data_IF_707385421632
#
_entry.id   IF_707385421632
#
_cell.length_a   1.000
_cell.length_b   1.000
_cell.length_c   1.000
_cell.angle_alpha   90.00
_cell.angle_beta   90.00
_cell.angle_gamma   90.00
#
_symmetry.space_group_name_H-M   'P 1'
#
loop_
_entity.id
_entity.type
_entity.pdbx_description
1 polymer ?
#
# COMPACT_ATOMS: atom_id res chain seq x y z
N UNK A 1 -16.63 -18.08 34.41
CA UNK A 1 -15.91 -17.92 33.06
C UNK A 1 -16.85 -17.03 32.26
N UNK A 2 -16.45 -16.03 31.73
CA UNK A 2 -17.12 -15.88 30.36
C UNK A 2 -16.90 -16.18 29.03
N UNK A 3 -17.69 -17.03 28.35
CA UNK A 3 -17.43 -17.62 27.21
C UNK A 3 -17.24 -16.68 26.01
N UNK A 4 -16.05 -16.45 25.91
CA UNK A 4 -15.60 -15.25 24.92
C UNK A 4 -16.18 -15.56 23.18
N UNK A 5 -16.48 -16.80 22.98
CA UNK A 5 -17.20 -17.05 21.71
C UNK A 5 -18.51 -17.20 21.87
N UNK A 6 -19.02 -16.43 22.37
CA UNK A 6 -20.41 -16.10 22.94
C UNK A 6 -20.50 -14.44 22.95
N UNK A 7 -19.66 -13.79 22.52
CA UNK A 7 -19.80 -12.32 23.13
C UNK A 7 -19.08 -11.54 21.40
N UNK A 8 -17.86 -12.44 21.32
CA UNK A 8 -16.97 -11.74 20.01
C UNK A 8 -17.44 -12.56 18.71
N UNK A 9 -17.80 -11.57 17.74
CA UNK A 9 -18.17 -12.59 16.42
C UNK A 9 -17.50 -13.50 16.19
N UNK A 10 -18.25 -14.47 14.90
CA UNK A 10 -17.42 -15.76 14.85
C UNK A 10 -16.11 -15.49 13.96
N UNK A 11 -15.85 -14.60 13.17
CA UNK A 11 -15.00 -14.38 11.90
C UNK A 11 -14.20 -13.60 12.61
N UNK A 12 -14.18 -12.99 14.03
CA UNK A 12 -13.10 -12.07 14.85
C UNK A 12 -12.51 -13.18 15.67
N UNK A 13 -13.07 -14.09 15.89
CA UNK A 13 -12.70 -15.34 16.87
C UNK A 13 -12.14 -16.18 16.45
N UNK A 14 -12.39 -16.37 15.08
CA UNK A 14 -11.09 -17.50 14.19
C UNK A 14 -10.50 -17.35 13.27
N UNK A 15 -9.95 -15.30 13.58
CA UNK A 15 -8.85 -15.23 12.99
C UNK A 15 -7.57 -15.13 13.28
N UNK A 16 -6.68 -15.13 13.23
CA UNK A 16 -5.58 -15.45 13.70
C UNK A 16 -4.66 -13.70 12.75
N UNK A 17 -4.15 -13.13 14.05
CA UNK A 17 -3.45 -12.07 13.39
C UNK A 17 -1.89 -12.37 14.21
N UNK A 18 -0.94 -11.82 13.41
CA UNK A 18 0.23 -11.65 13.97
C UNK A 18 0.72 -10.64 14.65
N UNK A 19 0.83 -10.79 15.97
CA UNK A 19 1.54 -9.96 16.57
C UNK A 19 2.66 -9.00 16.36
N UNK A 20 2.55 -7.87 15.54
CA UNK A 20 3.47 -7.24 14.76
C UNK A 20 4.63 -6.19 15.61
N UNK A 21 4.10 -5.85 17.30
CA UNK A 21 4.42 -4.98 18.15
C UNK A 21 6.05 -5.40 18.38
N UNK A 22 6.37 -6.88 18.14
CA UNK A 22 7.58 -7.20 18.81
C UNK A 22 8.88 -6.63 17.55
N UNK A 23 8.08 -6.92 16.28
CA UNK A 23 8.62 -6.67 14.97
C UNK A 23 9.47 -5.35 14.79
N UNK A 24 8.57 -4.48 14.76
CA UNK A 24 8.88 -2.88 14.86
C UNK A 24 10.35 -2.64 16.05
N UNK A 25 9.78 -2.74 17.04
CA UNK A 25 10.81 -2.16 18.30
C UNK A 25 12.44 -2.28 17.50
N UNK A 26 12.80 -3.07 16.74
CA UNK A 26 14.32 -3.39 16.71
C UNK A 26 14.56 -2.58 15.18
N UNK A 27 13.60 -2.11 14.52
CA UNK A 27 13.70 -1.75 13.12
C UNK A 27 14.83 -0.44 12.98
N UNK A 28 14.97 0.44 13.87
CA UNK A 28 15.98 1.18 13.91
C UNK A 28 17.48 1.12 13.72
N UNK A 29 17.79 -0.31 14.00
CA UNK A 29 18.91 -0.90 13.92
C UNK A 29 19.05 -1.60 12.73
N UNK A 30 18.05 -1.44 11.97
CA UNK A 30 18.60 -1.63 10.79
C UNK A 30 17.97 -0.55 9.53
N UNK A 31 18.85 -1.10 8.26
CA UNK A 31 18.50 -0.26 6.77
C UNK A 31 17.47 -0.99 6.54
N UNK A 32 16.08 -0.11 6.46
CA UNK A 32 14.79 -0.70 6.07
C UNK A 32 13.92 -0.74 4.92
N UNK A 33 14.24 -1.65 3.85
CA UNK A 33 13.97 -1.84 3.01
C UNK A 33 12.55 -2.81 2.23
N UNK A 34 12.18 -2.97 3.69
CA UNK A 34 11.29 -3.91 3.89
C UNK A 34 9.65 -3.47 3.52
N UNK A 35 8.89 -2.23 4.04
CA UNK A 35 7.64 -2.18 4.00
C UNK A 35 7.25 -1.15 3.30
N UNK A 36 8.07 -0.87 1.87
CA UNK A 36 7.64 0.44 1.08
C UNK A 36 7.69 1.56 1.71
N UNK A 37 8.69 2.17 2.53
CA UNK A 37 8.25 3.38 3.73
C UNK A 37 8.85 4.31 2.36
N UNK A 38 8.98 5.65 2.02
CA UNK A 38 9.90 6.48 2.09
C UNK A 38 11.06 6.86 3.07
N UNK A 39 12.40 5.85 2.66
CA UNK A 39 13.14 5.34 4.15
C UNK A 39 14.58 6.28 3.69
N UNK A 40 14.39 8.11 2.77
CA UNK A 40 15.21 9.36 2.54
C UNK A 40 14.97 9.92 4.04
N UNK A 41 15.81 10.77 3.82
CA UNK A 41 15.90 11.59 5.36
C UNK A 41 15.48 13.13 5.20
N UNK A 42 14.62 13.23 6.33
CA UNK A 42 14.35 14.77 6.15
C UNK A 42 15.09 15.75 6.29
N UNK A 43 15.36 16.58 5.83
CA UNK A 43 16.11 17.80 5.95
C UNK A 43 15.87 18.15 7.09
N UNK A 44 17.02 18.77 8.01
CA UNK A 44 16.18 19.40 9.45
C UNK A 44 15.80 20.53 9.50
N UNK A 45 15.99 21.17 8.35
CA UNK A 45 15.20 22.59 8.44
C UNK A 45 14.02 22.28 7.78
N UNK A 46 13.31 21.07 7.29
CA UNK A 46 12.11 21.13 6.76
C UNK A 46 11.37 20.23 7.82
N UNK A 47 11.95 19.70 8.74
CA UNK A 47 11.63 19.07 9.89
C UNK A 47 11.14 20.18 11.02
N UNK A 48 12.34 21.07 10.98
CA UNK A 48 11.87 22.16 11.96
C UNK A 48 10.69 23.18 11.62
N UNK A 49 10.58 23.57 10.59
CA UNK A 49 9.74 24.12 9.76
C UNK A 49 8.16 23.32 10.11
N UNK A 50 8.03 21.78 9.91
CA UNK A 50 7.17 21.10 10.87
C UNK A 50 6.68 21.23 11.97
N UNK A 51 7.63 20.93 12.62
CA UNK A 51 7.56 21.07 14.67
C UNK A 51 7.14 22.49 14.93
N UNK A 52 7.69 23.76 14.00
CA UNK A 52 7.37 24.74 14.73
C UNK A 52 5.68 25.06 14.57
N UNK A 53 5.11 24.57 13.37
CA UNK A 53 3.89 25.01 12.75
C UNK A 53 3.15 23.61 13.88
N UNK A 54 3.19 23.27 14.87
CA UNK A 54 2.68 22.91 15.89
C UNK A 54 2.33 23.76 17.37
N UNK A 55 1.10 23.23 17.67
CA UNK A 55 0.69 23.85 18.48
C UNK A 55 0.00 23.24 19.97
N UNK A 56 0.51 23.78 21.27
CA UNK A 56 -0.41 23.09 22.56
C UNK A 56 -2.27 22.03 22.30
N UNK A 57 -2.61 23.32 21.51
CA UNK A 57 -4.11 23.12 21.08
C UNK A 57 -4.16 21.63 20.51
N UNK A 58 -3.26 21.73 19.50
CA UNK A 58 -3.58 20.38 18.74
C UNK A 58 -3.43 19.36 18.99
N UNK A 59 -2.87 19.27 20.59
CA UNK A 59 -3.23 17.87 21.75
C UNK A 59 -4.22 17.99 22.11
N UNK A 60 -4.93 19.21 23.06
CA UNK A 60 -5.83 19.52 23.93
C UNK A 60 -7.38 19.39 23.23
N UNK A 61 -7.36 20.20 21.92
CA UNK A 61 -8.73 20.21 21.10
C UNK A 61 -9.25 19.26 20.55
N UNK A 62 -10.42 18.84 20.05
CA UNK A 62 -10.61 17.97 19.34
C UNK A 62 -10.39 18.71 18.12
N UNK A 63 -9.75 17.65 16.69
CA UNK A 63 -9.42 18.26 14.96
C UNK A 63 -10.38 19.08 14.66
N UNK A 64 -10.23 20.11 14.01
CA UNK A 64 -11.20 20.95 13.23
C UNK A 64 -10.46 20.46 11.52
N UNK A 65 -11.07 19.74 11.05
CA UNK A 65 -10.44 18.78 9.77
C UNK A 65 -10.91 19.80 8.37
N UNK A 66 -11.40 20.67 8.45
CA UNK A 66 -12.66 21.73 7.41
C UNK A 66 -10.72 22.13 6.14
N UNK A 67 -10.13 22.78 6.77
CA UNK A 67 -8.92 23.02 6.23
C UNK A 67 -8.01 22.05 5.50
N UNK A 68 -7.63 20.49 5.90
CA UNK A 68 -7.31 19.57 5.45
C UNK A 68 -8.30 18.76 4.47
N UNK A 69 -9.46 19.20 4.58
CA UNK A 69 -10.05 18.62 3.80
C UNK A 69 -10.03 19.56 2.09
N UNK A 70 -10.37 20.50 2.15
CA UNK A 70 -9.98 22.03 1.34
C UNK A 70 -9.10 21.56 0.43
N UNK A 71 -7.94 21.53 1.14
CA UNK A 71 -6.56 21.54 1.06
C UNK A 71 -6.31 19.95 -0.08
N UNK A 72 -6.55 18.77 0.54
CA UNK A 72 -7.09 17.91 -0.22
C UNK A 72 -7.39 17.47 -1.47
N UNK A 73 -8.71 18.19 -1.42
CA UNK A 73 -9.62 18.03 -2.27
C UNK A 73 -8.79 19.23 -3.63
N UNK A 74 -8.40 20.17 -3.30
CA UNK A 74 -7.97 21.15 -4.28
C UNK A 74 -6.52 19.92 -4.97
N UNK A 75 -5.77 19.94 -3.69
CA UNK A 75 -4.78 18.98 -4.52
C UNK A 75 -5.29 17.75 -5.56
N UNK A 76 -5.88 17.13 -5.15
CA UNK A 76 -6.84 15.94 -6.02
C UNK A 76 -7.56 16.57 -7.42
N UNK A 77 -7.95 17.72 -7.07
CA UNK A 77 -8.84 18.31 -7.85
C UNK A 77 -10.27 17.57 -7.87
N UNK A 78 -10.37 17.27 -7.07
CA UNK A 78 -12.32 16.64 -6.56
C UNK A 78 -12.40 17.66 -5.54
N UNK A 79 -14.24 17.40 -5.33
CA UNK A 79 -14.53 18.19 -4.37
C UNK A 79 -14.44 17.24 -2.93
N UNK A 80 -14.85 18.14 -1.72
CA UNK A 80 -14.78 17.74 -0.59
C UNK A 80 -15.88 16.40 -0.48
N UNK A 81 -17.04 16.83 -1.07
CA UNK A 81 -17.88 15.35 -1.04
C UNK A 81 -17.79 14.32 -1.96
N UNK A 82 -16.11 14.45 -2.64
CA UNK A 82 -15.75 12.92 -3.64
C UNK A 82 -15.12 12.70 -2.37
N UNK A 83 -14.72 13.06 -1.31
CA UNK A 83 -13.40 12.66 -0.29
C UNK A 83 -13.40 12.37 0.96
N UNK A 84 -13.32 11.37 1.22
CA UNK A 84 -13.18 10.98 3.07
C UNK A 84 -11.55 11.06 3.16
N UNK A 85 -11.25 11.48 4.48
CA UNK A 85 -9.97 10.95 4.85
C UNK A 85 -10.13 10.08 6.14
N UNK A 86 -8.84 9.43 6.18
CA UNK A 86 -9.09 8.06 6.80
C UNK A 86 -7.58 7.72 7.86
N UNK A 87 -7.79 6.79 8.77
CA UNK A 87 -6.46 6.82 9.60
C UNK A 87 -5.61 5.55 8.91
N UNK A 88 -4.97 6.08 7.59
CA UNK A 88 -4.19 5.61 6.59
C UNK A 88 -5.38 4.71 5.61
N UNK A 89 -4.43 4.16 4.59
CA UNK A 89 -5.47 2.70 3.91
C UNK A 89 -6.28 2.22 4.39
N UNK A 90 -5.45 1.53 5.37
CA UNK A 90 -6.44 0.55 6.27
C UNK A 90 -7.83 0.93 6.80
N UNK A 91 -8.00 1.97 6.98
CA UNK A 91 -9.27 2.12 7.80
C UNK A 91 -10.21 2.68 6.62
N UNK A 92 -9.54 3.18 5.36
CA UNK A 92 -10.43 2.99 3.93
C UNK A 92 -10.90 1.48 3.60
N UNK A 93 -10.44 0.44 3.49
CA UNK A 93 -10.45 -0.60 3.50
C UNK A 93 -11.61 -1.01 4.38
N UNK A 94 -11.56 -0.86 6.07
CA UNK A 94 -12.87 -0.76 6.80
C UNK A 94 -13.88 -0.53 6.59
N UNK A 95 -13.70 0.74 6.16
CA UNK A 95 -14.75 1.62 6.17
C UNK A 95 -15.80 0.49 4.43
N UNK A 96 -14.53 0.68 3.69
CA UNK A 96 -15.97 -0.14 2.39
C UNK A 96 -16.01 -1.40 2.56
N UNK A 97 -15.74 -2.22 3.52
CA UNK A 97 -15.91 -3.29 4.46
C UNK A 97 -17.43 -3.89 5.48
N UNK A 98 -17.58 -2.64 6.06
CA UNK A 98 -18.61 -2.00 6.88
C UNK A 98 -19.56 -1.10 6.31
N UNK A 99 -19.44 -1.07 4.87
CA UNK A 99 -20.83 -0.23 4.64
C UNK A 99 -21.45 -1.42 3.63
N UNK A 100 -20.22 -2.30 3.04
CA UNK A 100 -20.60 -3.12 1.30
C UNK A 100 -20.63 -4.65 1.57
N UNK A 101 -20.05 -5.13 3.00
CA UNK A 101 -19.86 -6.33 3.40
C UNK A 101 -20.80 -6.84 4.19
N UNK A 102 -21.30 -7.58 4.15
CA UNK A 102 -21.95 -9.14 4.79
C UNK A 102 -21.79 -10.18 4.78
N UNK A 103 -21.92 -11.26 5.81
CA UNK A 103 -21.55 -12.43 5.44
C UNK A 103 -21.93 -13.57 4.65
N UNK A 104 -20.81 -14.19 3.94
CA UNK A 104 -21.30 -14.29 2.99
C UNK A 104 -21.09 -13.79 1.46
N UNK A 105 -20.88 -12.63 1.34
CA UNK A 105 -20.67 -11.85 0.11
C UNK A 105 -18.94 -12.55 -0.22
N UNK A 106 -19.26 -11.69 -1.23
CA UNK A 106 -18.20 -12.36 -2.10
C UNK A 106 -17.20 -10.94 -2.74
N UNK A 107 -15.44 -11.44 -1.97
CA UNK A 107 -14.78 -9.93 -2.49
C UNK A 107 -13.63 -10.65 -3.80
N UNK A 108 -13.33 -10.00 -4.89
CA UNK A 108 -12.34 -10.68 -6.17
C UNK A 108 -11.57 -9.65 -5.79
N UNK A 109 -9.88 -10.42 -5.16
CA UNK A 109 -8.79 -9.79 -5.56
C UNK A 109 -7.93 -10.33 -6.52
N UNK A 110 -6.47 -9.60 -7.45
CA UNK A 110 -5.68 -9.81 -7.41
C UNK A 110 -4.49 -10.70 -6.45
N UNK A 111 -4.11 -12.07 -6.50
CA UNK A 111 -3.37 -12.67 -6.31
C UNK A 111 -1.32 -12.82 -6.56
N UNK A 112 -0.26 -12.22 -6.31
CA UNK A 112 -0.49 -11.42 -4.75
C UNK A 112 -1.21 -9.82 -4.35
N UNK A 113 -1.99 -10.05 -3.00
CA UNK A 113 -2.94 -9.26 -3.00
C UNK A 113 -2.31 -8.34 -0.99
N UNK A 114 -2.89 -7.08 -1.01
CA UNK A 114 -2.54 -6.59 0.13
C UNK A 114 -3.71 -7.20 1.31
N UNK A 115 -2.56 -7.53 2.29
CA UNK A 115 -2.80 -8.84 3.38
C UNK A 115 -4.62 -8.25 4.05
N UNK A 116 -4.64 -6.89 4.01
CA UNK A 116 -5.49 -6.04 4.75
C UNK A 116 -7.08 -6.86 4.23
N UNK A 117 -6.90 -6.60 3.04
CA UNK A 117 -8.51 -7.28 2.39
C UNK A 117 -8.67 -8.68 2.97
N UNK A 118 -7.63 -9.70 3.02
CA UNK A 118 -8.26 -11.38 3.58
C UNK A 118 -8.60 -10.96 5.18
N UNK A 119 -8.24 -10.09 5.57
CA UNK A 119 -8.40 -9.81 7.17
C UNK A 119 -9.40 -9.72 7.45
N UNK A 120 -10.57 -8.46 6.42
CA UNK A 120 -11.45 -7.81 6.56
C UNK A 120 -12.38 -8.79 6.22
N UNK A 121 -12.06 -9.25 5.25
CA UNK A 121 -13.01 -10.59 4.52
C UNK A 121 -13.20 -11.72 5.90
N UNK A 122 -12.33 -11.85 6.40
CA UNK A 122 -12.55 -13.00 7.61
C UNK A 122 -13.24 -12.39 8.54
N UNK A 123 -13.13 -11.35 8.91
CA UNK A 123 -13.50 -10.41 9.93
C UNK A 123 -15.54 -10.43 9.66
N UNK A 124 -15.46 -10.16 8.53
CA UNK A 124 -16.88 -10.44 7.93
C UNK A 124 -17.64 -11.56 7.45
N UNK A 125 -16.92 -12.38 7.82
CA UNK A 125 -16.66 -13.61 7.73
C UNK A 125 -17.79 -14.10 5.88
N UNK A 126 -16.72 -12.86 5.01
CA UNK A 126 -17.11 -13.25 3.67
C UNK A 126 -15.97 -13.70 2.69
N UNK A 127 -16.66 -14.17 1.85
CA UNK A 127 -15.65 -15.27 0.72
C UNK A 127 -14.38 -14.11 -0.01
N UNK A 128 -13.37 -14.48 0.66
CA UNK A 128 -12.28 -13.87 -0.60
C UNK A 128 -11.97 -14.71 -1.69
N UNK A 129 -11.92 -13.87 -3.31
CA UNK A 129 -11.24 -14.48 -3.71
C UNK A 129 -10.27 -14.21 -4.92
N UNK A 130 -8.95 -14.86 -4.16
CA UNK A 130 -7.65 -14.43 -5.04
C UNK A 130 -7.76 -14.99 -6.48
N UNK A 131 -7.58 -13.90 -7.49
CA UNK A 131 -7.22 -14.65 -8.73
C UNK A 131 -5.36 -14.74 -9.17
N UNK A 132 -4.77 -15.41 -9.62
CA UNK A 132 -3.31 -15.69 -9.96
C UNK A 132 -3.15 -14.50 -10.55
N UNK A 133 -1.93 -14.02 -10.86
CA UNK A 133 -1.84 -13.18 -11.85
C UNK A 133 -1.10 -14.20 -12.83
N UNK A 134 -1.43 -13.16 -14.12
CA UNK A 134 -0.24 -14.00 -15.44
C UNK A 134 0.57 -14.20 -15.13
N UNK A 135 1.35 -15.09 -16.32
CA UNK A 135 2.75 -14.99 -16.17
C UNK A 135 3.60 -13.57 -16.54
N UNK A 136 2.96 -12.55 -16.65
CA UNK A 136 4.13 -11.44 -16.99
C UNK A 136 3.77 -10.71 -15.58
N UNK A 137 2.98 -11.14 -14.81
CA UNK A 137 2.57 -10.34 -12.94
C UNK A 137 1.57 -9.73 -13.28
N UNK A 138 0.84 -9.29 -14.45
CA UNK A 138 -0.44 -8.83 -14.69
C UNK A 138 -1.30 -9.46 -13.85
N UNK A 139 -2.69 -8.68 -13.56
CA UNK A 139 -3.78 -9.11 -13.05
C UNK A 139 -4.36 -9.35 -14.35
N UNK A 140 -5.13 -10.59 -14.16
CA UNK A 140 -5.97 -10.91 -15.18
C UNK A 140 -7.35 -10.41 -14.96
N UNK A 141 -7.45 -9.57 -15.69
CA UNK A 141 -8.82 -9.24 -15.05
C UNK A 141 -9.49 -9.75 -16.18
N UNK A 142 -9.44 -10.68 -17.32
CA UNK A 142 -10.93 -11.51 -17.75
C UNK A 142 -11.14 -12.37 -16.60
N UNK A 143 -9.81 -13.24 -15.96
CA UNK A 143 -10.49 -14.40 -15.22
C UNK A 143 -10.97 -13.65 -14.00
N UNK A 144 -10.89 -12.13 -13.87
CA UNK A 144 -11.42 -12.02 -12.36
C UNK A 144 -12.93 -11.02 -12.93
N UNK A 145 -12.93 -11.11 -14.07
CA UNK A 145 -14.51 -10.66 -14.37
C UNK A 145 -15.50 -12.01 -14.31
N UNK A 146 -15.07 -12.62 -15.00
CA UNK A 146 -15.50 -14.71 -15.37
C UNK A 146 -15.63 -14.99 -13.70
N UNK A 147 -15.24 -14.54 -12.32
CA UNK A 147 -15.77 -14.77 -11.68
C UNK A 147 -16.59 -13.94 -10.65
N UNK A 148 -16.79 -13.18 -11.25
CA UNK A 148 -18.09 -12.48 -10.40
C UNK A 148 -19.50 -13.27 -10.63
N UNK A 149 -20.06 -13.18 -9.35
CA UNK A 149 -21.17 -13.83 -9.12
C UNK A 149 -22.37 -12.78 -8.35
N UNK A 150 -23.57 -13.55 -8.37
CA UNK A 150 -24.63 -12.72 -7.37
C UNK A 150 -24.35 -12.14 -6.46
N UNK A 151 -23.59 -12.75 -5.74
CA UNK A 151 -22.74 -12.80 -4.08
C UNK A 151 -21.80 -11.57 -4.39
N UNK A 152 -21.23 -11.43 -5.63
CA UNK A 152 -19.77 -10.27 -5.41
C UNK A 152 -20.37 -8.76 -5.27
N UNK A 153 -19.59 -8.50 -4.03
CA UNK A 153 -19.82 -7.37 -4.00
C UNK A 153 -18.63 -6.07 -4.26
N UNK A 154 -17.80 -6.63 -4.32
CA UNK A 154 -16.64 -5.91 -4.41
C UNK A 154 -15.29 -6.67 -5.50
N UNK A 155 -14.84 -5.56 -6.23
CA UNK A 155 -13.50 -6.30 -7.46
C UNK A 155 -12.62 -5.37 -6.89
N UNK A 156 -11.52 -5.50 -6.47
CA UNK A 156 -10.43 -4.80 -6.33
C UNK A 156 -9.18 -5.04 -6.75
N UNK A 157 -8.44 -3.83 -7.42
CA UNK A 157 -7.43 -3.77 -8.34
C UNK A 157 -6.40 -3.12 -7.73
N UNK A 158 -4.95 -3.71 -6.92
CA UNK A 158 -3.84 -2.48 -6.82
C UNK A 158 -2.96 -2.15 -7.95
N UNK A 159 -3.15 -0.77 -7.89
CA UNK A 159 -2.48 -0.05 -8.97
C UNK A 159 -1.60 1.49 -9.09
N UNK A 160 -0.78 1.01 -8.87
CA UNK A 160 0.56 -0.43 -8.55
C UNK A 160 0.46 -1.24 -7.50
N UNK A 161 0.45 -2.72 -7.77
CA UNK A 161 0.40 -3.42 -6.62
C UNK A 161 1.20 -3.42 -5.56
N UNK A 162 1.40 -2.91 -4.06
CA UNK A 162 2.61 -2.92 -3.33
C UNK A 162 3.16 -4.23 -3.64
N UNK A 163 2.41 -5.74 -4.23
CA UNK A 163 3.50 -6.93 -3.87
C UNK A 163 4.87 -6.89 -5.04
N UNK A 164 4.47 -6.71 -6.36
CA UNK A 164 4.30 -7.03 -7.47
C UNK A 164 4.99 -5.54 -8.78
N UNK A 165 4.29 -4.63 -8.11
CA UNK A 165 4.70 -3.47 -8.48
C UNK A 165 4.32 -2.99 -10.18
N UNK A 166 2.84 -4.15 -10.72
CA UNK A 166 2.56 -3.99 -11.67
C UNK A 166 1.44 -3.56 -11.94
N UNK A 167 0.10 -2.82 -12.71
CA UNK A 167 -0.80 -2.18 -13.06
C UNK A 167 -1.57 -2.03 -14.36
N UNK A 168 -2.11 -2.66 -14.26
CA UNK A 168 -3.45 -2.33 -15.49
C UNK A 168 -3.40 -0.71 -16.09
N UNK A 169 -3.52 -1.35 -17.26
CA UNK A 169 -3.78 0.66 -18.00
C UNK A 169 -5.48 1.31 -17.99
N UNK A 170 -5.21 2.65 -17.55
CA UNK A 170 -6.89 3.52 -17.46
C UNK A 170 -7.66 2.73 -18.35
N UNK A 171 -7.33 2.72 -19.77
CA UNK A 171 -8.30 1.72 -20.17
C UNK A 171 -8.43 0.72 -19.95
N UNK A 172 -8.13 -0.19 -19.72
CA UNK A 172 -8.39 -1.86 -18.99
C UNK A 172 -9.03 -1.82 -17.93
N UNK A 173 -8.64 -0.69 -16.98
CA UNK A 173 -9.48 -0.18 -15.56
C UNK A 173 -10.75 0.22 -16.06
N UNK A 174 -11.06 0.88 -17.03
CA UNK A 174 -12.39 2.15 -17.36
C UNK A 174 -13.21 1.26 -17.67
N UNK A 175 -12.86 -0.49 -18.77
CA UNK A 175 -13.54 -1.26 -19.21
C UNK A 175 -13.89 -2.51 -18.24
N UNK A 176 -13.26 -2.56 -17.12
CA UNK A 176 -13.48 -3.43 -15.85
C UNK A 176 -15.00 -2.52 -15.53
N UNK A 177 -14.44 -1.19 -15.16
CA UNK A 177 -15.55 -0.24 -14.43
C UNK A 177 -16.84 -0.34 -14.94
N UNK A 178 -16.96 -0.42 -15.99
CA UNK A 178 -18.31 -0.57 -17.01
C UNK A 178 -18.93 -1.63 -17.18
N UNK A 179 -17.79 -2.91 -17.40
CA UNK A 179 -18.41 -4.72 -17.12
C UNK A 179 -19.20 -4.89 -15.34
N UNK A 180 -18.27 -4.18 -14.56
CA UNK A 180 -19.26 -4.26 -13.21
C UNK A 180 -20.24 -3.45 -12.51
N UNK A 181 -19.88 -2.41 -12.94
CA UNK A 181 -21.66 -1.38 -13.20
C UNK A 181 -22.83 -2.07 -13.46
N UNK A 182 -22.91 -2.59 -14.88
CA UNK A 182 -23.78 -3.42 -15.19
C UNK A 182 -24.30 -4.94 -14.28
N UNK A 183 -23.12 -5.17 -13.32
CA UNK A 183 -23.89 -5.99 -11.98
C UNK A 183 -23.86 -5.82 -10.95
N UNK A 184 -24.00 -4.08 -11.07
CA UNK A 184 -23.87 -3.91 -9.54
C UNK A 184 -23.00 -4.17 -8.88
N UNK A 185 -21.35 -3.85 -9.18
CA UNK A 185 -20.23 -4.77 -8.22
C UNK A 185 -19.16 -3.34 -8.32
N UNK A 186 -19.22 -3.18 -6.82
CA UNK A 186 -18.07 -2.26 -6.95
C UNK A 186 -16.72 -1.97 -6.87
N UNK A 187 -16.10 -1.35 -8.15
CA UNK A 187 -14.46 -1.49 -8.54
C UNK A 187 -13.92 -0.60 -7.46
N UNK A 188 -12.64 -0.95 -6.78
CA UNK A 188 -12.01 -0.47 -6.07
C UNK A 188 -10.39 -0.31 -6.21
N UNK A 189 -10.15 0.65 -6.66
CA UNK A 189 -8.56 0.94 -7.03
C UNK A 189 -7.71 0.99 -6.04
N UNK A 190 -6.86 0.30 -5.83
CA UNK A 190 -5.98 0.66 -4.67
C UNK A 190 -4.59 1.36 -4.99
N UNK A 191 -4.62 2.82 -5.37
CA UNK A 191 -3.58 3.85 -5.66
C UNK A 191 -2.68 4.28 -4.37
N UNK A 192 -2.27 2.76 -3.46
CA UNK A 192 -1.13 3.56 -2.42
C UNK A 192 0.33 3.36 -2.62
N UNK A 193 0.24 3.28 -4.27
CA UNK A 193 1.94 3.52 -4.88
C UNK A 193 1.34 4.49 -5.89
N UNK A 194 0.80 5.12 -6.17
CA UNK A 194 0.31 6.35 -7.34
C UNK A 194 1.38 7.22 -7.56
N UNK A 195 1.52 8.49 -6.97
CA UNK A 195 3.08 9.25 -7.03
C UNK A 195 4.55 8.44 -7.07
N UNK A 196 4.66 7.62 -7.83
CA UNK A 196 5.99 6.63 -7.45
C UNK A 196 6.84 7.56 -8.85
N UNK A 197 6.07 7.08 -10.10
CA UNK A 197 7.08 7.42 -10.77
C UNK A 197 6.36 8.77 -11.80
N UNK A 198 4.93 9.31 -11.33
CA UNK A 198 4.55 10.48 -11.80
C UNK A 198 3.61 11.11 -11.36
N UNK A 199 3.32 12.53 -11.15
CA UNK A 199 2.32 12.96 -10.37
C UNK A 199 0.64 13.23 -11.31
N UNK A 200 0.52 12.54 -12.18
CA UNK A 200 -0.42 12.81 -13.00
C UNK A 200 -1.66 11.93 -12.14
N UNK A 201 -2.98 12.07 -12.61
CA UNK A 201 -4.23 11.41 -11.68
C UNK A 201 -4.79 10.63 -12.29
N UNK A 202 -4.10 9.46 -13.44
CA UNK A 202 -4.76 8.87 -14.48
C UNK A 202 -6.06 8.56 -13.97
N UNK A 203 -6.61 8.17 -12.64
CA UNK A 203 -8.16 7.36 -13.13
C UNK A 203 -8.70 8.10 -12.06
N UNK A 204 -8.68 9.41 -11.50
CA UNK A 204 -9.69 9.84 -10.81
C UNK A 204 -10.80 10.62 -11.95
N UNK A 205 -10.28 10.73 -13.42
CA UNK A 205 -11.73 10.44 -13.83
C UNK A 205 -13.08 9.55 -13.89
N UNK A 206 -12.52 8.17 -13.52
CA UNK A 206 -13.28 7.36 -13.85
C UNK A 206 -14.52 7.21 -12.08
N UNK A 207 -13.79 8.30 -11.24
CA UNK A 207 -14.79 8.35 -10.34
C UNK A 207 -16.07 9.02 -10.67
N UNK A 208 -15.92 9.57 -11.79
CA UNK A 208 -17.04 10.72 -12.72
C UNK A 208 -17.82 9.90 -13.77
N UNK A 209 -16.88 9.07 -14.17
CA UNK A 209 -17.54 8.25 -15.32
C UNK A 209 -18.07 7.26 -14.88
N UNK A 210 -18.30 6.40 -13.91
CA UNK A 210 -18.76 5.55 -13.25
C UNK A 210 -19.52 5.31 -11.98
N UNK A 211 -20.26 5.09 -11.56
CA UNK A 211 -21.12 5.01 -9.97
C UNK A 211 -20.61 4.17 -8.81
N UNK A 212 -20.03 2.88 -9.44
CA UNK A 212 -19.61 1.84 -8.78
C UNK A 212 -17.80 2.01 -9.28
N UNK A 213 -17.09 2.92 -9.08
CA UNK A 213 -15.68 2.90 -8.78
C UNK A 213 -15.24 3.92 -7.58
N UNK A 214 -14.55 2.84 -6.98
CA UNK A 214 -14.05 3.77 -5.51
C UNK A 214 -12.12 3.76 -5.76
N UNK A 215 -11.60 4.63 -5.10
CA UNK A 215 -10.05 4.80 -5.50
C UNK A 215 -9.56 5.19 -3.58
N UNK A 216 -8.67 4.08 -3.55
CA UNK A 216 -7.71 4.70 -2.35
C UNK A 216 -6.49 4.72 -2.65
N UNK A 217 -5.89 6.00 -1.61
CA UNK A 217 -5.03 6.48 -1.46
C UNK A 217 -4.47 6.88 0.25
N UNK A 218 -3.16 6.72 0.12
CA UNK A 218 -2.40 7.12 1.41
C UNK A 218 -1.12 8.34 1.04
N UNK A 219 -0.80 9.00 1.95
CA UNK A 219 0.24 9.50 2.51
C UNK A 219 1.45 9.30 3.00
N UNK A 220 1.29 7.45 3.39
CA UNK A 220 2.14 6.75 4.00
C UNK A 220 3.65 6.24 3.12
N UNK A 221 3.35 6.22 1.61
CA UNK A 221 4.38 5.40 0.64
C UNK A 221 5.19 6.93 0.07
N UNK A 222 5.19 7.33 -0.87
CA UNK A 222 6.00 8.46 -1.44
C UNK A 222 6.12 9.85 -0.75
N UNK A 223 4.85 10.49 -0.08
CA UNK A 223 4.65 11.58 0.67
C UNK A 223 5.55 11.54 2.08
N UNK A 224 6.04 10.18 2.61
CA UNK A 224 6.99 9.96 3.63
C UNK A 224 6.00 10.06 5.20
N UNK A 225 5.02 10.04 4.75
CA UNK A 225 4.06 9.83 6.11
C UNK A 225 3.70 9.07 6.93
N UNK A 226 4.38 7.93 6.60
CA UNK A 226 3.73 6.32 7.36
C UNK A 226 3.40 6.34 8.90
N UNK A 227 3.92 7.49 9.65
CA UNK A 227 3.96 7.39 10.66
C UNK A 227 2.63 8.33 10.98
N UNK A 228 2.29 9.39 10.59
CA UNK A 228 0.93 10.43 10.30
C UNK A 228 0.06 9.56 10.22
N UNK A 229 0.03 8.03 9.75
CA UNK A 229 -1.12 8.04 9.71
C UNK A 229 -2.56 8.32 8.85
N UNK A 230 -2.03 8.80 7.64
CA UNK A 230 -3.09 9.53 6.44
C UNK A 230 -3.61 8.83 5.59
N UNK A 231 -4.86 8.59 4.87
CA UNK A 231 -5.03 7.84 3.57
C UNK A 231 -6.18 8.14 2.99
N UNK A 232 -7.17 7.92 2.24
CA UNK A 232 -8.45 8.38 2.33
C UNK A 232 -9.05 7.71 1.04
N UNK A 233 -10.41 7.99 0.74
CA UNK A 233 -11.27 7.04 0.26
C UNK A 233 -11.89 8.17 -0.77
N UNK A 234 -11.76 7.79 -2.48
CA UNK A 234 -11.93 8.84 -3.23
C UNK A 234 -13.07 8.41 -4.06
N UNK A 235 -14.68 8.62 -4.36
CA UNK A 235 -15.58 8.43 -5.03
C UNK A 235 -16.46 9.45 -5.74
N UNK A 236 -17.70 8.87 -6.60
CA UNK A 236 -18.62 10.27 -6.89
C UNK A 236 -19.25 10.34 -5.27
N UNK A 237 -20.48 11.28 -5.22
CA UNK A 237 -20.42 12.12 -4.32
C UNK A 237 -22.18 11.42 -3.44
N UNK A 238 -22.27 10.04 -4.25
CA UNK A 238 -22.96 9.17 -3.72
C UNK A 238 -22.73 7.89 -2.99
N UNK A 239 -21.86 7.50 -3.33
CA UNK A 239 -21.00 6.31 -2.92
C UNK A 239 -20.26 6.68 -1.63
N UNK A 240 -19.17 8.05 -1.31
CA UNK A 240 -19.06 9.09 -0.48
C UNK A 240 -20.15 9.21 0.36
N UNK A 241 -21.19 9.75 0.31
CA UNK A 241 -22.18 9.73 1.21
C UNK A 241 -22.46 8.60 1.67
N UNK A 242 -22.47 7.75 1.36
CA UNK A 242 -22.81 6.23 1.95
C UNK A 242 -21.71 5.86 3.03
N UNK A 243 -20.56 5.60 2.72
CA UNK A 243 -19.22 5.53 3.13
C UNK A 243 -19.09 6.26 4.60
N UNK A 244 -19.12 7.24 3.85
CA UNK A 244 -19.22 8.92 5.46
C UNK A 244 -19.84 7.80 6.49
N UNK A 245 -21.08 7.51 6.77
CA UNK A 245 -21.70 6.93 7.35
C UNK A 245 -21.18 6.19 8.67
N UNK A 246 -20.06 5.09 8.00
CA UNK A 246 -19.36 4.46 8.85
C UNK A 246 -18.19 4.59 9.33
N UNK A 247 -17.69 5.79 9.10
CA UNK A 247 -16.42 6.61 9.65
C UNK A 247 -16.28 6.77 10.65
N UNK A 248 -15.37 6.94 11.41
CA UNK A 248 -15.33 7.61 13.25
C UNK A 248 -15.03 9.07 12.78
N UNK A 249 -15.89 9.17 14.13
CA UNK A 249 -16.03 11.07 13.97
C UNK A 249 -14.96 12.41 13.77
N UNK A 250 -14.03 11.51 14.22
CA UNK A 250 -12.78 12.19 14.10
C UNK A 250 -11.70 11.41 13.39
N UNK A 251 -11.65 11.11 12.24
CA UNK A 251 -11.03 10.34 10.81
C UNK A 251 -9.56 10.52 11.32
N UNK A 252 -9.16 11.30 11.90
CA UNK A 252 -7.20 11.76 11.58
C UNK A 252 -6.96 12.56 12.77
N UNK A 253 -6.09 12.55 13.47
CA UNK A 253 -5.93 13.66 14.55
C UNK A 253 -5.13 14.58 13.91
N UNK A 254 -5.43 16.07 14.78
CA UNK A 254 -4.53 17.45 14.56
C UNK A 254 -3.58 17.50 13.60
N UNK A 255 -2.74 16.23 14.59
CA UNK A 255 -0.87 16.33 14.20
C UNK A 255 -0.83 15.69 12.83
N UNK A 256 -1.84 14.58 12.39
CA UNK A 256 -1.87 14.28 10.91
C UNK A 256 -2.39 15.42 10.09
N UNK A 257 -3.25 15.51 10.52
CA UNK A 257 -3.91 16.49 9.51
C UNK A 257 -2.64 17.69 9.16
N UNK A 258 -2.07 18.28 10.35
CA UNK A 258 -1.06 19.33 10.06
C UNK A 258 0.17 18.67 9.21
N UNK A 259 0.42 17.61 9.86
CA UNK A 259 1.89 16.77 8.82
C UNK A 259 1.00 16.83 7.37
N UNK A 260 -0.23 16.64 6.93
CA UNK A 260 -0.80 16.25 5.80
C UNK A 260 -0.67 17.93 5.03
N UNK A 261 -1.18 18.48 5.77
CA UNK A 261 -1.16 20.19 5.05
C UNK A 261 0.20 20.77 4.78
N UNK A 262 1.33 20.52 5.96
CA UNK A 262 2.60 21.25 6.09
C UNK A 262 3.03 20.30 4.27
N UNK A 263 3.03 18.85 4.36
CA UNK A 263 3.29 17.82 2.82
C UNK A 263 2.84 18.49 1.98
N UNK A 264 1.22 18.75 1.84
CA UNK A 264 0.87 19.27 0.33
C UNK A 264 1.28 21.00 0.27
N UNK A 265 1.98 21.70 1.11
CA UNK A 265 2.68 22.90 0.61
C UNK A 265 3.87 22.54 0.45
N UNK A 266 4.62 21.42 0.51
CA UNK A 266 5.90 20.99 -0.16
C UNK A 266 5.62 20.07 -1.43
N UNK A 267 5.05 20.05 -2.31
CA UNK A 267 5.10 18.91 -3.25
C UNK A 267 6.02 19.03 -4.33
N UNK A 268 6.91 19.79 -4.40
CA UNK A 268 8.29 19.84 -4.91
C UNK A 268 9.08 18.77 -4.11
N UNK A 269 9.12 18.38 -2.39
CA UNK A 269 9.78 17.16 -2.31
C UNK A 269 9.11 15.85 -2.98
N UNK A 270 8.03 15.63 -3.19
CA UNK A 270 7.68 14.30 -4.10
C UNK A 270 8.51 14.13 -5.46
N UNK A 271 8.78 15.47 -6.27
CA UNK A 271 9.82 15.17 -7.29
C UNK A 271 11.04 14.95 -6.86
N UNK A 272 11.56 15.56 -5.83
CA UNK A 272 12.82 15.65 -5.43
C UNK A 272 12.82 14.08 -5.05
N UNK A 273 12.23 13.58 -4.09
CA UNK A 273 12.02 12.13 -3.91
C UNK A 273 11.77 10.86 -4.91
N UNK A 274 11.16 11.15 -6.48
CA UNK A 274 10.72 10.52 -7.30
C UNK A 274 12.35 10.53 -8.17
N UNK A 275 13.13 12.00 -8.24
CA UNK A 275 14.39 11.55 -9.14
C UNK A 275 15.24 10.86 -8.05
N UNK A 276 15.15 10.98 -7.17
CA UNK A 276 16.58 10.67 -5.61
C UNK A 276 16.77 8.87 -6.02
N UNK A 277 14.99 8.38 -6.09
CA UNK A 277 15.11 6.85 -5.78
C UNK A 277 15.19 6.87 -7.55
N UNK A 278 14.53 7.26 -8.68
CA UNK A 278 15.10 6.74 -9.95
C UNK A 278 16.57 6.93 -10.02
N UNK A 279 17.42 7.46 -9.96
CA UNK A 279 18.71 7.70 -10.59
C UNK A 279 19.77 6.22 -9.21
N UNK A 280 18.77 5.90 -7.96
CA UNK A 280 19.24 5.35 -7.28
C UNK A 280 18.55 3.81 -7.57
N UNK A 281 17.84 3.73 -8.02
CA UNK A 281 16.96 2.11 -9.04
C UNK A 281 18.36 2.04 -9.75
N UNK A 282 18.57 3.08 -10.87
CA UNK A 282 19.42 2.29 -12.01
C UNK A 282 20.54 1.98 -11.40
N UNK A 283 21.58 2.97 -10.66
CA UNK A 283 22.47 2.39 -9.65
C UNK A 283 22.55 0.90 -9.38
N UNK A 284 21.56 0.53 -8.57
CA UNK A 284 21.23 -0.43 -7.96
C UNK A 284 21.06 -1.56 -8.73
N UNK A 285 20.72 -1.70 -9.75
CA UNK A 285 20.08 -2.38 -10.92
C UNK A 285 21.31 -2.95 -12.03
N UNK A 286 22.30 -2.13 -12.07
CA UNK A 286 23.85 -2.20 -12.19
C UNK A 286 24.44 -3.11 -11.42
N UNK A 287 24.52 -2.53 -10.12
CA UNK A 287 25.27 -3.26 -8.95
C UNK A 287 24.55 -4.92 -9.05
N UNK A 288 23.34 -5.29 -9.05
CA UNK A 288 22.87 -6.67 -9.10
C UNK A 288 23.16 -7.07 -10.17
N UNK A 289 23.03 -6.83 -11.45
CA UNK A 289 23.94 -6.79 -12.36
C UNK A 289 25.29 -7.40 -12.08
N UNK A 290 26.11 -6.85 -12.08
CA UNK A 290 27.65 -7.24 -11.10
C UNK A 290 27.88 -8.49 -10.85
N UNK A 291 26.66 -8.20 -9.36
CA UNK A 291 26.25 -9.42 -9.31
C UNK A 291 25.86 -10.86 -9.00
N UNK A 292 25.73 -11.09 -10.81
CA UNK A 292 24.36 -12.30 -11.38
C UNK A 292 23.53 -12.23 -10.42
N UNK A 293 22.48 -11.58 -10.02
CA UNK A 293 20.94 -11.45 -9.24
C UNK A 293 20.70 -10.75 -10.43
N UNK A 294 19.24 -11.54 -10.95
CA UNK A 294 18.29 -11.29 -11.75
C UNK A 294 17.05 -10.32 -11.05
N UNK A 295 16.51 -9.39 -11.24
CA UNK A 295 15.75 -8.32 -10.76
C UNK A 295 15.01 -7.92 -12.09
N UNK A 296 13.50 -7.57 -11.29
CA UNK A 296 12.55 -6.68 -12.11
C UNK A 296 12.34 -5.46 -11.61
N UNK A 297 12.01 -4.42 -12.34
CA UNK A 297 11.91 -2.64 -11.91
C UNK A 297 10.16 -3.37 -11.97
N UNK A 298 9.81 -2.04 -11.42
CA UNK A 298 8.43 -1.72 -10.89
C UNK A 298 7.58 -0.60 -11.09
N UNK A 299 6.71 -0.43 -10.95
CA UNK A 299 6.20 0.71 -10.45
C UNK A 299 6.10 1.18 -9.38
N UNK A 300 6.41 0.54 -8.36
CA UNK A 300 6.45 1.17 -7.00
C UNK A 300 7.75 1.65 -6.52
N UNK A 301 7.88 1.99 -5.55
CA UNK A 301 8.82 2.11 -5.06
C UNK A 301 9.92 1.07 -4.33
N UNK A 302 9.83 0.15 -5.23
CA UNK A 302 10.69 -1.06 -5.08
C UNK A 302 11.14 -1.64 -5.87
N UNK A 303 11.99 -2.78 -6.01
CA UNK A 303 12.35 -3.53 -6.79
C UNK A 303 12.17 -5.04 -6.55
N UNK A 304 12.12 -6.41 -7.55
CA UNK A 304 12.28 -7.42 -7.29
C UNK A 304 13.65 -7.80 -7.55
N UNK A 305 14.03 -8.75 -6.74
CA UNK A 305 14.96 -9.58 -7.30
C UNK A 305 15.09 -11.03 -6.94
N UNK A 306 15.26 -12.11 -8.05
CA UNK A 306 15.51 -13.33 -7.81
C UNK A 306 17.21 -13.66 -6.73
N UNK A 307 16.12 -14.82 -6.31
CA UNK A 307 17.29 -15.04 -5.13
C UNK A 307 16.70 -16.46 -4.44
N UNK A 308 17.37 -17.59 -5.02
CA UNK A 308 16.68 -18.92 -4.15
C UNK A 308 17.27 -18.90 -2.83
N UNK A 309 16.57 -19.84 -2.05
CA UNK A 309 16.66 -20.64 -0.64
C UNK A 309 18.05 -21.22 -0.96
N UNK A 310 19.11 -20.78 -0.02
CA UNK A 310 20.58 -21.72 -0.04
C UNK A 310 20.19 -22.68 1.17
N UNK A 311 20.53 -23.86 1.33
CA UNK A 311 20.51 -24.74 2.30
C UNK A 311 19.64 -24.46 3.42
N UNK A 312 18.55 -24.54 3.12
CA UNK A 312 17.31 -24.18 3.43
C UNK A 312 17.25 -22.28 4.51
N UNK A 313 18.26 -21.61 3.99
CA UNK A 313 18.37 -20.56 4.66
C UNK A 313 17.24 -19.46 3.79
N UNK A 314 16.35 -18.80 3.99
CA UNK A 314 16.08 -17.62 2.86
C UNK A 314 16.69 -16.61 3.25
N UNK A 315 16.83 -15.51 2.20
CA UNK A 315 17.18 -14.31 1.81
C UNK A 315 17.45 -13.31 3.23
N UNK A 316 16.28 -13.32 3.15
CA UNK A 316 15.55 -12.12 4.61
C UNK A 316 15.97 -12.53 5.81
N UNK A 317 16.39 -14.05 5.98
CA UNK A 317 17.43 -14.44 7.40
C UNK A 317 19.25 -13.65 7.07
N UNK A 318 19.06 -14.26 6.31
CA UNK A 318 20.60 -14.23 5.56
C UNK A 318 20.91 -12.32 5.52
N UNK A 319 19.73 -11.51 4.95
CA UNK A 319 20.07 -10.29 4.88
C UNK A 319 20.31 -9.06 6.55
N UNK A 320 19.40 -10.16 7.61
CA UNK A 320 18.91 -9.80 8.91
C UNK A 320 19.71 -10.09 9.82
N UNK A 321 20.98 -10.75 9.45
CA UNK A 321 22.52 -10.69 10.39
C UNK A 321 23.21 -9.77 9.05
N UNK A 322 23.46 -9.20 8.32
CA UNK A 322 24.07 -8.02 7.75
C UNK A 322 23.44 -6.44 8.09
N UNK A 323 21.68 -6.66 9.02
CA UNK A 323 21.61 -5.38 8.90
C UNK A 323 20.71 -4.75 8.58
N UNK A 324 20.01 -5.63 7.43
CA UNK A 324 19.51 -5.22 6.27
C UNK A 324 18.17 -6.39 6.39
N UNK A 325 16.90 -5.06 6.25
CA UNK A 325 15.66 -5.57 6.43
C UNK A 325 14.93 -5.63 4.99
N UNK A 326 14.72 -6.78 3.98
CA UNK A 326 14.01 -6.47 3.23
C UNK A 326 12.33 -7.04 2.91
N UNK A 327 11.95 -7.05 2.26
CA UNK A 327 9.89 -7.85 2.14
C UNK A 327 10.42 -9.35 2.43
N UNK A 328 9.12 -9.47 2.69
CA UNK A 328 8.77 -11.58 3.08
C UNK A 328 8.90 -11.95 1.79
N UNK A 329 9.37 -13.19 1.51
CA UNK A 329 8.95 -14.48 0.72
C UNK A 329 7.86 -14.23 0.13
N UNK A 330 7.65 -14.14 -1.05
CA UNK A 330 5.99 -15.04 -1.48
C UNK A 330 5.82 -16.13 -1.25
N UNK A 331 4.62 -16.38 -1.25
CA UNK A 331 3.85 -17.61 -1.37
C UNK A 331 3.33 -18.57 -2.04
N UNK A 332 3.32 -17.22 -3.19
CA UNK A 332 2.51 -18.61 -4.96
C UNK A 332 3.98 -19.10 -5.57
N UNK A 333 3.76 -20.31 -6.29
CA UNK A 333 4.71 -20.61 -6.94
C UNK A 333 5.46 -19.50 -7.96
N UNK A 334 4.56 -18.99 -8.46
CA UNK A 334 4.96 -18.06 -9.91
C UNK A 334 6.07 -17.24 -9.11
N UNK A 335 5.98 -16.68 -7.77
CA UNK A 335 6.82 -15.77 -7.18
C UNK A 335 8.30 -17.02 -6.25
N UNK A 336 8.23 -17.98 -6.22
CA UNK A 336 8.92 -18.10 -5.72
C UNK A 336 10.32 -18.03 -5.82
N UNK A 337 11.51 -17.78 -4.90
CA UNK A 337 12.88 -17.24 -4.97
C UNK A 337 12.98 -15.75 -4.92
N UNK A 338 11.45 -14.98 -5.56
CA UNK A 338 11.34 -13.82 -5.68
C UNK A 338 11.29 -13.11 -4.59
N UNK A 339 12.21 -11.44 -3.94
CA UNK A 339 11.99 -10.68 -2.79
C UNK A 339 12.10 -9.56 -3.26
N UNK A 340 11.18 -9.12 -2.65
CA UNK A 340 11.16 -7.20 -2.95
C UNK A 340 11.83 -6.22 -1.91
N UNK A 341 12.50 -5.49 -2.37
CA UNK A 341 13.44 -4.27 -2.39
C UNK A 341 12.95 -2.92 -2.24
N UNK A 342 12.58 -2.16 -1.10
CA UNK A 342 12.10 -0.71 -0.85
C UNK A 342 13.74 -0.38 -1.61
N UNK A 343 13.21 1.01 -2.29
CA UNK A 343 14.20 1.90 -2.62
C UNK A 343 14.69 2.64 -1.69
N UNK A 344 16.00 2.89 -1.89
CA UNK A 344 16.25 3.73 -0.82
C UNK A 344 17.44 4.54 -1.64
N UNK A 345 18.21 5.50 -1.02
CA UNK A 345 19.49 6.28 -1.67
C UNK A 345 20.38 5.36 -1.57
N UNK A 346 21.93 5.70 -2.55
CA UNK A 346 22.68 5.37 -2.81
C UNK A 346 23.30 4.20 -1.69
N UNK A 347 23.35 4.81 -0.21
CA UNK A 347 24.14 4.40 0.65
C UNK A 347 23.32 3.31 0.94
N UNK A 348 21.75 3.14 1.15
CA UNK A 348 21.00 2.00 1.29
C UNK A 348 21.64 0.96 0.35
N UNK A 349 21.40 1.25 -0.72
CA UNK A 349 21.56 0.16 -2.06
C UNK A 349 23.10 -0.50 -1.95
N UNK A 350 23.94 0.55 -1.27
CA UNK A 350 25.59 -0.03 -1.26
C UNK A 350 26.14 -0.82 -0.24
N UNK A 351 25.00 -0.64 0.85
CA UNK A 351 25.25 -1.44 2.06
C UNK A 351 24.16 -2.84 1.66
N UNK A 352 22.97 -2.69 0.90
CA UNK A 352 22.79 -3.92 0.34
C UNK A 352 23.55 -4.71 -0.30
N UNK A 353 24.34 -4.50 -1.37
CA UNK A 353 24.88 -4.63 -2.36
C UNK A 353 26.14 -5.28 -2.17
N UNK A 354 26.90 -4.54 -0.92
CA UNK A 354 27.96 -5.41 -0.10
C UNK A 354 27.29 -6.37 0.92
N UNK A 355 26.33 -6.74 1.16
CA UNK A 355 25.86 -7.57 1.82
C UNK A 355 25.37 -8.91 1.47
N UNK A 356 25.04 -8.34 -0.20
CA UNK A 356 24.61 -9.80 -1.09
C UNK A 356 25.51 -10.43 -2.06
N UNK A 357 26.85 -9.58 -2.18
CA UNK A 357 27.95 -10.12 -2.66
C UNK A 357 28.71 -11.03 -1.58
N UNK A 358 28.53 -10.88 0.04
CA UNK A 358 29.48 -11.59 0.95
C UNK A 358 28.58 -12.99 1.05
N UNK A 359 26.96 -12.75 1.33
CA UNK A 359 26.25 -13.72 1.23
C UNK A 359 26.86 -14.92 -0.45
N UNK A 360 27.13 -14.61 -1.47
CA UNK A 360 27.37 -15.19 -2.76
C UNK A 360 28.72 -15.77 -2.44
N UNK A 361 29.77 -15.10 -1.94
CA UNK A 361 30.89 -15.52 -1.55
C UNK A 361 30.84 -16.53 -0.89
N UNK A 362 29.83 -16.57 0.31
CA UNK A 362 30.01 -17.72 1.60
C UNK A 362 29.02 -18.66 0.58
N UNK A 363 28.12 -18.21 0.21
CA UNK A 363 27.43 -19.81 -0.55
C UNK A 363 28.38 -20.74 -1.48
N UNK A 364 29.04 -19.64 -2.55
CA UNK A 364 30.14 -20.24 -3.17
C UNK A 364 31.38 -20.85 -3.20
N UNK A 365 31.87 -21.07 -1.40
CA UNK A 365 32.84 -21.77 -0.78
C UNK A 365 32.39 -23.23 -0.17
N UNK A 366 31.16 -22.62 -0.41
CA UNK A 366 30.40 -24.31 0.04
C UNK A 366 30.05 -25.19 -0.77
N UNK A 367 29.54 -25.02 -1.58
CA UNK A 367 29.25 -25.73 -2.64
C UNK A 367 30.58 -25.75 -3.88
#
# INVERSE_FOLDING_TARGET
>A
MISLNKIIRHGVFHTERKNIRQKLSERENYIRLDLNENVLDLDASLFNEFVSGLTPEMLSAYPDLSKVYTEMATFLSVSEDELILTNGSDLAIKCLYDACIEKGDQIIVHDPYYLMYAFYASFSEAELVPIPVGADWQPDLAAMYASVTEKTKIVVIEAPSGNIGTKPSHQELRQLAAKLEQRNVLLVIDEAYHHVINNESENLDLIREFSNVVIIRTLSKVFGLAGARVGMLIGNEAIVHELYKVRPLYEISSLAAQAAKWRLAHTSLLDAYQQEISAAKVKLIEGLNRLDIPSKTTEGNFIIIYFPDTDGVDLYTLLRSHHVLIGKKYELPALQGWWRITLGNDLHHEKLLSALSTIRQQIRRIN
#
